data_IF_539412244714
#
_entry.id   IF_539412244714
#
_cell.length_a   1.000
_cell.length_b   1.000
_cell.length_c   1.000
_cell.angle_alpha   90.00
_cell.angle_beta   90.00
_cell.angle_gamma   90.00
#
_symmetry.space_group_name_H-M   'P 1'
#
loop_
_entity.id
_entity.type
_entity.pdbx_description
1 polymer ?
#
# COMPACT_ATOMS: atom_id res chain seq x y z
N UNK A 1 34.81 -13.58 9.33
CA UNK A 1 33.41 -13.77 9.26
C UNK A 1 33.38 -13.03 10.37
N UNK A 2 32.33 -11.79 10.29
CA UNK A 2 31.79 -10.77 11.31
C UNK A 2 30.33 -11.59 11.28
N UNK A 3 30.20 -12.33 12.80
CA UNK A 3 29.02 -12.26 13.27
C UNK A 3 27.93 -11.21 12.72
N UNK A 4 26.65 -11.06 12.11
CA UNK A 4 26.18 -9.69 11.88
C UNK A 4 25.08 -9.85 13.50
N UNK A 5 25.63 -8.41 14.11
CA UNK A 5 24.59 -8.47 15.14
C UNK A 5 23.04 -8.06 14.81
N UNK A 6 22.60 -8.94 15.97
CA UNK A 6 21.58 -9.39 15.88
C UNK A 6 20.89 -7.57 15.12
N UNK A 7 19.26 -7.64 14.75
CA UNK A 7 19.63 -6.96 13.76
C UNK A 7 20.31 -5.71 12.60
N UNK A 8 21.39 -6.70 12.26
CA UNK A 8 21.63 -5.78 11.18
C UNK A 8 21.18 -6.04 9.47
N UNK A 9 20.50 -7.51 9.28
CA UNK A 9 19.57 -7.72 8.68
C UNK A 9 18.52 -6.55 8.10
N UNK A 10 17.89 -6.61 9.09
CA UNK A 10 16.70 -5.65 8.88
C UNK A 10 16.88 -4.24 9.32
N UNK A 11 18.26 -3.96 9.53
CA UNK A 11 18.45 -1.89 9.02
C UNK A 11 19.23 -2.12 7.62
N UNK A 12 19.79 -3.31 7.24
CA UNK A 12 20.05 -2.92 5.43
C UNK A 12 18.68 -3.41 5.10
N UNK A 13 17.59 -3.82 5.56
CA UNK A 13 16.52 -4.38 4.40
C UNK A 13 15.86 -2.44 4.41
N UNK A 14 15.66 -1.80 5.61
CA UNK A 14 15.15 -0.94 5.76
C UNK A 14 15.96 0.51 5.47
N UNK A 15 17.03 0.45 5.31
CA UNK A 15 17.83 1.62 4.46
C UNK A 15 17.19 1.21 3.02
N UNK A 16 17.85 -0.35 2.27
CA UNK A 16 17.34 -0.20 0.92
C UNK A 16 15.64 0.10 0.73
N UNK A 17 14.54 -0.74 1.60
CA UNK A 17 13.19 -0.20 1.28
C UNK A 17 13.17 1.82 1.32
N UNK A 18 14.15 2.52 1.89
CA UNK A 18 13.32 3.89 2.36
C UNK A 18 14.48 4.44 0.92
N UNK A 19 15.19 3.80 0.43
CA UNK A 19 16.28 4.43 -0.26
C UNK A 19 15.41 4.27 -1.64
N UNK A 20 14.74 2.94 -1.86
CA UNK A 20 14.19 2.73 -3.11
C UNK A 20 13.02 3.00 -3.10
N UNK A 21 12.16 3.68 -2.12
CA UNK A 21 10.68 4.49 -1.80
C UNK A 21 11.15 6.07 -2.82
N UNK A 22 12.48 6.41 -2.25
CA UNK A 22 13.27 7.74 -2.17
C UNK A 22 13.07 7.43 -4.24
N UNK A 23 13.66 6.45 -4.79
CA UNK A 23 14.22 6.41 -6.07
C UNK A 23 12.70 6.86 -6.81
N UNK A 24 12.03 5.69 -6.69
CA UNK A 24 10.96 5.18 -7.36
C UNK A 24 10.17 6.56 -7.42
N UNK A 25 9.99 7.18 -6.69
CA UNK A 25 8.99 8.63 -6.61
C UNK A 25 9.53 10.00 -7.01
N UNK A 26 10.97 10.09 -6.86
CA UNK A 26 11.83 10.80 -7.43
C UNK A 26 12.22 10.64 -9.04
N UNK A 27 12.39 9.55 -9.41
CA UNK A 27 13.44 8.86 -11.10
C UNK A 27 12.96 8.48 -11.75
N UNK A 28 11.53 7.56 -11.30
CA UNK A 28 11.77 6.48 -12.34
C UNK A 28 9.71 6.88 -12.70
N UNK A 29 9.81 7.14 -14.14
CA UNK A 29 8.59 7.16 -14.70
C UNK A 29 7.01 6.47 -14.23
N UNK A 30 5.87 6.51 -14.04
CA UNK A 30 5.03 5.73 -13.40
C UNK A 30 4.69 4.51 -14.25
N UNK A 31 4.83 4.70 -15.75
CA UNK A 31 4.75 3.97 -16.58
C UNK A 31 5.84 2.35 -15.94
N UNK A 32 6.95 2.21 -15.56
CA UNK A 32 7.49 1.57 -15.30
C UNK A 32 7.76 0.78 -14.05
N UNK A 33 6.66 1.54 -13.08
CA UNK A 33 6.46 0.87 -11.61
C UNK A 33 5.81 -0.29 -11.55
N UNK A 34 5.07 -0.84 -11.95
CA UNK A 34 4.49 -2.09 -12.42
C UNK A 34 5.65 -3.44 -12.39
N UNK A 35 6.23 -2.62 -13.22
CA UNK A 35 7.37 -4.14 -13.42
C UNK A 35 8.92 -3.69 -12.76
N UNK A 36 9.00 -2.67 -12.36
CA UNK A 36 10.05 -2.39 -11.40
C UNK A 36 9.90 -3.20 -10.48
N UNK A 37 8.59 -2.71 -9.95
CA UNK A 37 8.02 -3.44 -8.72
C UNK A 37 7.65 -5.01 -8.27
N UNK A 38 7.49 -5.22 -9.24
CA UNK A 38 7.23 -7.15 -9.46
C UNK A 38 8.67 -7.46 -9.61
N UNK A 39 10.09 -6.93 -9.94
CA UNK A 39 11.29 -7.01 -10.04
C UNK A 39 11.54 -7.21 -8.65
N UNK A 40 11.21 -5.92 -7.95
CA UNK A 40 11.82 -5.66 -6.38
C UNK A 40 11.15 -6.41 -5.75
N UNK A 41 10.12 -7.38 -5.77
CA UNK A 41 9.39 -8.08 -4.31
C UNK A 41 10.22 -9.36 -4.75
N UNK A 42 10.92 -9.75 -6.22
CA UNK A 42 11.58 -11.20 -6.23
C UNK A 42 12.65 -10.99 -5.91
N UNK A 43 12.97 -9.72 -5.81
CA UNK A 43 14.30 -9.64 -4.76
C UNK A 43 14.54 -9.59 -3.70
N UNK A 44 13.40 -9.01 -3.00
CA UNK A 44 13.36 -9.13 -1.55
C UNK A 44 12.83 -10.29 -1.34
N UNK A 45 12.22 -11.03 -2.04
CA UNK A 45 12.05 -12.64 -1.63
C UNK A 45 13.53 -12.91 -1.71
N UNK A 46 14.17 -13.03 -2.76
CA UNK A 46 15.79 -13.54 -2.55
C UNK A 46 16.78 -13.17 -1.45
N UNK A 47 16.06 -11.81 -0.95
CA UNK A 47 16.84 -11.06 0.17
C UNK A 47 16.25 -11.55 1.61
N UNK A 48 14.96 -12.30 1.36
CA UNK A 48 14.52 -12.75 2.50
C UNK A 48 15.34 -13.96 2.75
N UNK A 49 15.48 -14.84 2.20
CA UNK A 49 15.83 -15.95 1.83
C UNK A 49 17.38 -16.34 2.25
N UNK A 50 18.34 -15.18 1.63
CA UNK A 50 19.42 -15.00 1.85
C UNK A 50 19.84 -14.42 3.20
N UNK A 51 18.87 -14.24 4.28
CA UNK A 51 18.80 -13.84 5.57
C UNK A 51 18.37 -15.05 6.64
N UNK A 52 18.13 -16.20 5.51
CA UNK A 52 17.12 -17.41 6.77
C UNK A 52 16.41 -17.34 6.96
N UNK A 53 15.32 -16.47 6.29
CA UNK A 53 13.54 -17.18 6.04
C UNK A 53 13.56 -17.84 5.11
N UNK A 54 12.49 -18.63 5.62
CA UNK A 54 11.88 -19.67 4.71
C UNK A 54 10.28 -19.17 4.21
N UNK A 55 9.83 -19.53 3.09
CA UNK A 55 8.46 -18.97 2.52
C UNK A 55 7.41 -19.22 3.44
N UNK A 56 7.26 -19.77 4.45
CA UNK A 56 6.21 -19.91 5.97
C UNK A 56 6.43 -18.70 6.45
N UNK A 57 7.85 -18.38 6.90
CA UNK A 57 8.37 -17.14 7.82
C UNK A 57 7.78 -15.73 6.70
N UNK A 58 8.15 -16.04 5.42
CA UNK A 58 7.53 -14.75 5.00
C UNK A 58 6.35 -15.01 4.49
N UNK A 59 4.95 -15.91 4.72
CA UNK A 59 3.62 -15.43 4.63
C UNK A 59 3.45 -16.09 3.17
N UNK A 60 4.42 -16.80 2.45
CA UNK A 60 4.16 -17.19 0.87
C UNK A 60 3.76 -18.61 0.45
N UNK A 61 3.86 -19.15 1.98
CA UNK A 61 3.24 -20.58 1.90
C UNK A 61 2.12 -21.11 1.19
N UNK A 62 2.05 -21.89 -0.13
CA UNK A 62 0.83 -22.11 -0.39
C UNK A 62 -0.49 -22.65 -0.33
N UNK A 63 -0.14 -23.37 1.36
CA UNK A 63 -1.51 -24.18 2.17
C UNK A 63 -1.76 -22.60 2.92
N UNK A 64 -1.54 -21.28 2.75
CA UNK A 64 -1.86 -20.37 3.29
C UNK A 64 -2.82 -19.60 2.75
N UNK A 65 -2.47 -19.93 1.39
CA UNK A 65 -3.54 -19.21 0.13
C UNK A 65 -4.91 -18.86 0.55
N UNK A 66 -5.56 -19.99 1.01
CA UNK A 66 -6.95 -19.91 1.26
C UNK A 66 -7.58 -19.02 2.50
N UNK A 67 -6.21 -19.91 3.97
CA UNK A 67 -6.69 -19.09 5.04
C UNK A 67 -6.69 -17.53 5.09
N UNK A 68 -5.65 -16.92 4.17
CA UNK A 68 -5.50 -15.44 3.92
C UNK A 68 -6.61 -15.01 2.81
N UNK A 69 -7.66 -15.76 2.28
CA UNK A 69 -8.57 -15.02 1.59
C UNK A 69 -9.68 -15.17 2.32
N UNK A 70 -10.50 -16.23 2.90
CA UNK A 70 -11.31 -16.51 4.34
C UNK A 70 -10.82 -15.12 5.20
N UNK A 71 -9.86 -15.02 5.70
CA UNK A 71 -9.76 -13.94 6.54
C UNK A 71 -10.22 -12.85 6.60
N UNK A 72 -9.35 -11.91 4.90
CA UNK A 72 -9.92 -11.09 3.71
C UNK A 72 -10.81 -10.62 3.53
N UNK A 73 -11.82 -11.67 2.99
CA UNK A 73 -13.34 -11.79 2.98
C UNK A 73 -13.91 -10.96 3.42
N UNK A 74 -14.10 -10.77 4.50
CA UNK A 74 -15.12 -10.03 5.39
C UNK A 74 -14.70 -8.46 5.69
N UNK A 75 -13.76 -8.00 5.40
CA UNK A 75 -13.37 -6.54 5.37
C UNK A 75 -12.90 -5.98 4.15
N UNK A 76 -12.79 -7.09 2.64
CA UNK A 76 -12.86 -6.85 1.14
C UNK A 76 -14.27 -6.60 1.02
N UNK A 77 -15.59 -7.17 1.17
CA UNK A 77 -17.08 -7.25 1.30
C UNK A 77 -17.55 -5.93 2.13
N UNK A 78 -17.19 -5.51 3.16
CA UNK A 78 -17.34 -4.41 3.84
C UNK A 78 -16.85 -3.16 3.01
N UNK A 79 -15.69 -3.12 2.58
CA UNK A 79 -14.91 -1.82 1.75
C UNK A 79 -15.57 -1.89 0.58
N UNK A 80 -16.21 -2.86 -0.15
CA UNK A 80 -16.75 -3.20 -1.31
C UNK A 80 -17.69 -2.19 -1.07
N UNK A 81 -18.89 -2.63 -0.23
CA UNK A 81 -20.20 -2.37 0.14
C UNK A 81 -20.35 -0.99 0.70
N UNK A 82 -19.47 -0.57 1.65
CA UNK A 82 -19.11 0.71 2.19
C UNK A 82 -19.06 1.85 1.13
N UNK A 83 -18.16 1.59 -0.14
CA UNK A 83 -17.67 2.21 -0.96
C UNK A 83 -18.79 2.22 -2.14
N UNK A 84 -19.43 1.22 -2.41
CA UNK A 84 -20.86 1.35 -3.28
C UNK A 84 -21.86 2.13 -2.14
N UNK A 85 -22.20 2.06 -1.03
CA UNK A 85 -23.28 2.87 -0.96
C UNK A 85 -22.94 4.06 -0.54
N UNK A 86 -21.58 4.92 -0.64
CA UNK A 86 -21.27 6.00 -0.54
C UNK A 86 -21.15 6.36 -1.68
N UNK A 87 -21.02 5.79 -2.66
CA UNK A 87 -21.47 6.23 -4.18
C UNK A 87 -22.33 6.52 -4.34
N UNK A 88 -23.60 5.85 -3.84
CA UNK A 88 -25.17 6.01 -3.89
C UNK A 88 -25.49 7.61 -4.04
N UNK A 89 -24.74 7.91 -2.70
CA UNK A 89 -25.74 8.87 -2.23
C UNK A 89 -25.09 10.88 -2.55
N UNK A 90 -25.98 11.15 -3.18
CA UNK A 90 -25.14 12.01 -4.10
C UNK A 90 -24.63 13.23 -3.51
N UNK A 91 -24.98 13.75 -2.11
CA UNK A 91 -23.87 14.85 -1.39
C UNK A 91 -22.65 13.99 -1.34
N UNK A 92 -21.97 12.76 -1.75
CA UNK A 92 -21.03 12.05 -1.14
C UNK A 92 -20.43 11.86 -2.56
N UNK A 93 -21.12 11.81 -3.62
CA UNK A 93 -20.42 11.11 -5.14
C UNK A 93 -20.06 11.65 -5.45
N UNK A 94 -20.20 12.88 -5.31
CA UNK A 94 -19.45 14.37 -6.07
C UNK A 94 -18.27 14.25 -5.68
N UNK A 95 -17.28 13.93 -4.22
CA UNK A 95 -15.97 13.34 -3.63
C UNK A 95 -15.73 12.62 -4.82
N UNK A 96 -15.67 11.72 -5.42
CA UNK A 96 -15.43 10.66 -6.22
C UNK A 96 -15.87 11.07 -8.09
N UNK A 97 -16.46 12.08 -8.16
CA UNK A 97 -16.37 12.50 -9.48
C UNK A 97 -15.87 14.05 -9.87
N UNK A 98 -14.97 14.61 -8.69
CA UNK A 98 -13.84 15.82 -8.73
C UNK A 98 -12.37 14.79 -8.31
N UNK A 99 -12.32 13.60 -8.40
CA UNK A 99 -10.93 13.43 -8.94
C UNK A 99 -10.32 13.35 -10.31
N UNK A 100 -9.28 13.01 -10.81
CA UNK A 100 -8.55 13.53 -11.88
C UNK A 100 -8.89 12.50 -12.88
N UNK A 101 -8.72 11.06 -12.23
CA UNK A 101 -9.48 9.99 -12.76
C UNK A 101 -10.59 9.74 -13.39
N UNK A 102 -11.73 10.98 -12.96
CA UNK A 102 -13.03 11.03 -13.15
C UNK A 102 -13.21 10.89 -14.57
N UNK A 103 -12.30 11.73 -15.16
CA UNK A 103 -12.60 11.78 -16.69
C UNK A 103 -11.25 10.94 -17.15
N UNK A 104 -11.07 10.35 -16.81
CA UNK A 104 -10.28 9.33 -16.94
C UNK A 104 -11.19 8.08 -18.07
N UNK A 105 -10.76 7.04 -19.37
CA UNK A 105 -11.51 6.14 -19.91
C UNK A 105 -12.24 4.76 -18.99
N UNK A 106 -12.88 4.18 -19.30
CA UNK A 106 -13.34 2.93 -18.11
C UNK A 106 -12.68 1.98 -18.37
N UNK A 107 -11.62 1.68 -19.40
CA UNK A 107 -10.66 1.40 -19.80
C UNK A 107 -9.17 1.11 -18.76
N UNK A 108 -9.11 2.80 -18.72
CA UNK A 108 -7.88 2.74 -17.84
C UNK A 108 -8.45 2.58 -16.39
N UNK A 109 -9.44 3.34 -16.11
CA UNK A 109 -9.96 2.84 -14.35
C UNK A 109 -9.90 1.54 -14.60
N UNK A 110 -10.04 0.08 -14.85
CA UNK A 110 -10.39 -0.84 -14.78
C UNK A 110 -8.92 -1.66 -14.79
N UNK A 111 -7.87 -1.51 -15.61
CA UNK A 111 -6.62 -1.20 -15.58
C UNK A 111 -5.92 -1.23 -14.32
N UNK A 112 -6.41 0.10 -13.98
CA UNK A 112 -5.40 0.64 -12.45
C UNK A 112 -6.01 -0.13 -11.11
N UNK A 113 -7.59 -0.33 -11.54
CA UNK A 113 -8.04 -1.11 -10.16
C UNK A 113 -7.52 -2.66 -10.19
N UNK A 114 -7.25 -3.18 -11.33
CA UNK A 114 -6.98 -4.56 -11.20
C UNK A 114 -5.60 -5.01 -11.89
N UNK A 115 -4.99 -3.91 -12.03
CA UNK A 115 -3.61 -4.56 -12.70
C UNK A 115 -2.51 -3.67 -12.02
N UNK A 116 -2.28 -2.31 -12.39
CA UNK A 116 -1.38 -1.68 -11.91
C UNK A 116 -1.44 -1.73 -10.02
N UNK A 117 -2.86 -1.29 -9.65
CA UNK A 117 -2.53 -1.27 -8.16
C UNK A 117 -2.38 -2.86 -7.20
N UNK A 118 -3.27 -3.87 -7.76
CA UNK A 118 -2.39 -5.04 -6.66
C UNK A 118 -1.50 -5.43 -6.98
N UNK A 119 -0.71 -5.29 -8.11
CA UNK A 119 0.87 -6.55 -8.73
C UNK A 119 1.62 -4.51 -8.67
N UNK A 120 1.37 -3.70 -9.26
CA UNK A 120 2.58 -2.53 -9.16
C UNK A 120 2.18 -1.92 -8.01
N UNK A 121 1.56 -1.92 -6.56
CA UNK A 121 1.81 -0.87 -5.73
C UNK A 121 1.40 -1.90 -4.52
N UNK A 122 0.17 -2.61 -4.28
CA UNK A 122 -0.07 -3.34 -2.78
C UNK A 122 0.38 -4.98 -2.93
N UNK A 123 1.01 -5.18 -3.77
CA UNK A 123 2.15 -6.72 -3.55
C UNK A 123 3.53 -6.20 -3.29
N UNK A 124 4.21 -5.38 -4.25
CA UNK A 124 5.69 -5.14 -3.57
C UNK A 124 5.23 -4.44 -2.28
N UNK A 125 4.42 -3.87 -1.59
CA UNK A 125 4.70 -3.48 -0.17
C UNK A 125 4.24 -4.37 0.93
N UNK A 126 3.31 -4.99 0.36
CA UNK A 126 3.14 -6.33 1.37
C UNK A 126 4.17 -7.34 1.26
N UNK A 127 5.10 -7.57 0.41
CA UNK A 127 6.30 -8.61 0.41
C UNK A 127 7.29 -7.94 1.15
N UNK A 128 7.92 -6.83 1.18
CA UNK A 128 8.83 -5.95 1.72
C UNK A 128 8.28 -5.99 3.25
N UNK A 129 7.39 -5.60 3.59
CA UNK A 129 7.00 -4.66 4.72
C UNK A 129 6.08 -6.16 5.88
N UNK A 130 5.58 -6.88 5.22
CA UNK A 130 4.94 -8.35 6.04
C UNK A 130 5.13 -10.01 5.61
N UNK A 131 6.37 -9.66 4.59
CA UNK A 131 6.62 -10.76 4.04
C UNK A 131 8.25 -10.57 4.62
N UNK A 132 9.05 -9.81 4.16
CA UNK A 132 10.80 -9.87 4.58
C UNK A 132 11.04 -9.32 5.94
N UNK A 133 10.47 -7.69 6.28
CA UNK A 133 10.62 -6.95 7.46
C UNK A 133 10.13 -7.64 8.47
N UNK A 134 8.79 -7.82 8.05
CA UNK A 134 7.81 -8.16 9.74
C UNK A 134 8.73 -9.90 10.04
N UNK A 135 8.92 -10.98 8.84
CA UNK A 135 9.53 -11.80 8.82
C UNK A 135 10.81 -11.82 9.90
N UNK A 136 11.30 -11.00 8.98
CA UNK A 136 13.04 -10.48 9.97
C UNK A 136 12.36 -10.57 11.20
N UNK A 137 11.92 -9.15 11.83
CA UNK A 137 11.55 -8.77 13.10
C UNK A 137 11.40 -9.87 14.06
N UNK A 138 10.35 -10.61 13.34
CA UNK A 138 9.73 -12.00 14.44
C UNK A 138 10.55 -12.79 14.74
N UNK A 139 12.08 -12.89 14.15
CA UNK A 139 12.76 -13.92 14.62
C UNK A 139 13.35 -14.03 16.27
N UNK A 140 13.61 -11.92 16.20
CA UNK A 140 14.04 -11.52 17.45
C UNK A 140 13.56 -10.65 18.64
N UNK A 141 12.29 -10.60 17.99
CA UNK A 141 11.12 -9.52 18.67
C UNK A 141 9.49 -9.87 19.31
N UNK A 142 9.52 -9.48 20.02
CA UNK A 142 7.51 -9.96 20.45
C UNK A 142 7.15 -9.77 19.34
N UNK A 143 5.91 -10.43 18.93
CA UNK A 143 5.14 -10.20 18.08
C UNK A 143 4.56 -8.92 17.95
N UNK A 144 4.03 -8.12 18.87
CA UNK A 144 3.67 -6.65 19.24
C UNK A 144 4.78 -5.42 18.84
N UNK A 145 6.38 -6.28 19.27
CA UNK A 145 7.34 -5.19 18.67
C UNK A 145 7.93 -5.15 17.24
N UNK A 146 7.19 -6.43 16.92
CA UNK A 146 7.58 -6.70 15.03
C UNK A 146 6.34 -5.79 14.63
N UNK A 147 5.40 -5.77 14.88
CA UNK A 147 4.24 -5.23 14.11
C UNK A 147 4.11 -3.42 14.44
N UNK A 148 4.50 -3.08 15.59
CA UNK A 148 5.04 -1.71 15.44
C UNK A 148 5.96 -1.16 14.71
N UNK A 149 6.91 -2.42 14.86
CA UNK A 149 8.31 -1.29 14.19
C UNK A 149 7.89 -1.18 12.35
N UNK A 150 7.88 -2.47 12.23
CA UNK A 150 6.93 -2.64 10.46
C UNK A 150 6.05 -1.59 10.03
N UNK A 151 5.27 -1.03 10.76
CA UNK A 151 4.14 -0.51 10.57
C UNK A 151 4.79 1.37 10.86
N UNK A 152 5.67 1.50 11.71
CA UNK A 152 6.09 2.69 11.51
C UNK A 152 7.04 2.73 10.49
N UNK A 153 7.67 1.77 10.32
CA UNK A 153 8.81 2.07 8.72
C UNK A 153 7.82 2.37 7.84
N UNK A 154 6.54 1.59 7.30
CA UNK A 154 5.76 1.45 6.12
C UNK A 154 4.76 2.94 6.48
N UNK A 155 5.11 3.28 7.04
CA UNK A 155 4.66 4.97 7.35
C UNK A 155 5.78 5.96 7.04
N UNK A 156 6.97 5.52 7.08
CA UNK A 156 7.68 6.25 6.95
C UNK A 156 8.25 5.88 5.37
N UNK A 157 7.79 5.16 4.76
CA UNK A 157 7.78 4.59 2.96
C UNK A 157 6.85 5.87 2.24
N UNK A 158 5.99 6.42 3.06
CA UNK A 158 5.06 6.91 2.13
C UNK A 158 5.47 8.44 2.43
N UNK A 159 6.23 9.04 3.06
CA UNK A 159 6.95 10.46 3.06
C UNK A 159 7.65 10.97 1.44
N UNK A 160 8.15 10.07 0.98
CA UNK A 160 8.67 10.76 -0.73
C UNK A 160 7.66 10.36 -1.50
N UNK A 161 6.57 9.22 -1.79
CA UNK A 161 5.41 9.62 -2.52
C UNK A 161 4.60 10.71 -1.95
N UNK A 162 4.46 10.63 -0.91
CA UNK A 162 3.28 12.27 -0.54
C UNK A 162 4.29 13.72 -0.97
N UNK A 163 5.57 13.93 -0.80
CA UNK A 163 6.34 14.77 -1.13
C UNK A 163 6.09 14.60 -2.61
N UNK A 164 6.27 13.84 -3.43
CA UNK A 164 6.52 14.11 -5.09
C UNK A 164 4.87 14.26 -5.52
N UNK A 165 3.84 13.88 -4.49
CA UNK A 165 2.37 13.75 -5.04
C UNK A 165 1.99 15.51 -5.12
N UNK A 166 2.60 16.03 -3.43
CA UNK A 166 2.26 17.51 -3.23
C UNK A 166 3.03 18.38 -3.82
N UNK A 167 4.35 17.83 -4.80
CA UNK A 167 5.49 19.05 -6.01
C UNK A 167 4.71 19.23 -7.36
N UNK A 168 3.78 17.74 -7.64
CA UNK A 168 3.05 17.84 -8.97
C UNK A 168 2.21 18.71 -8.60
N UNK A 169 1.69 18.80 -7.48
CA UNK A 169 0.17 19.70 -7.59
C UNK A 169 0.54 21.12 -7.61
N UNK A 170 0.52 21.79 -8.82
CA UNK A 170 0.67 23.38 -9.31
C UNK A 170 -0.54 24.30 -8.67
N UNK A 171 -1.14 23.54 -7.55
CA UNK A 171 -1.45 24.97 -6.73
C UNK A 171 -0.94 24.97 -5.41
N UNK A 172 -0.34 23.66 -4.69
CA UNK A 172 0.60 24.00 -3.95
C UNK A 172 1.82 24.43 -3.92
N UNK A 173 2.51 24.24 -5.06
CA UNK A 173 3.50 25.06 -6.02
C UNK A 173 4.01 26.40 -5.66
N UNK A 174 2.91 27.60 -5.96
CA UNK A 174 3.25 28.60 -5.96
C UNK A 174 2.77 29.51 -4.27
N UNK A 175 2.32 28.54 -3.32
CA UNK A 175 1.89 28.82 -2.34
C UNK A 175 2.61 29.51 -1.04
N UNK A 176 1.89 30.76 -0.30
CA UNK A 176 2.03 31.07 0.86
C UNK A 176 2.88 30.22 1.87
N UNK A 177 3.28 31.07 2.72
CA UNK A 177 3.53 30.07 4.41
C UNK A 177 2.51 29.41 4.79
N UNK A 178 1.40 29.84 4.72
CA UNK A 178 0.35 29.10 5.46
C UNK A 178 0.28 27.31 4.68
N UNK A 179 0.31 27.35 2.99
CA UNK A 179 0.51 25.85 2.29
C UNK A 179 1.97 25.34 3.11
N UNK A 180 2.91 25.96 2.83
CA UNK A 180 3.69 24.99 3.71
C UNK A 180 3.49 24.46 4.77
N UNK A 181 2.99 24.66 5.92
CA UNK A 181 2.38 24.21 7.51
C UNK A 181 1.46 23.43 6.56
N UNK A 182 0.42 23.36 5.87
CA UNK A 182 -0.57 22.31 5.07
C UNK A 182 0.52 20.96 4.44
N UNK A 183 1.25 21.43 3.75
CA UNK A 183 2.11 20.49 2.98
C UNK A 183 2.64 19.51 4.58
N UNK A 184 3.55 19.99 5.65
CA UNK A 184 3.60 19.24 6.88
C UNK A 184 2.96 18.60 7.11
N UNK A 185 1.64 18.63 7.79
CA UNK A 185 0.40 18.23 8.08
C UNK A 185 0.09 17.20 7.27
N UNK A 186 -0.13 17.18 5.78
CA UNK A 186 -0.24 16.38 5.03
C UNK A 186 0.40 15.20 5.38
N UNK A 187 1.93 15.14 5.54
CA UNK A 187 2.71 14.39 5.47
C UNK A 187 2.53 13.66 6.85
N UNK A 188 2.68 14.62 7.69
CA UNK A 188 2.73 13.78 9.08
C UNK A 188 0.99 13.22 8.96
N UNK A 189 -0.04 13.81 8.76
CA UNK A 189 -1.22 12.77 8.79
C UNK A 189 -0.91 11.44 7.15
N UNK A 190 -0.77 11.76 6.55
CA UNK A 190 -0.07 10.31 5.77
C UNK A 190 0.54 9.30 6.44
N UNK A 191 1.50 9.67 6.97
CA UNK A 191 2.58 8.51 7.92
C UNK A 191 1.97 8.31 9.13
N UNK A 192 1.18 8.87 9.95
CA UNK A 192 -0.07 8.30 10.66
C UNK A 192 -0.95 7.35 10.18
N UNK A 193 -1.46 7.81 9.26
CA UNK A 193 -2.91 7.14 8.75
C UNK A 193 -2.10 5.60 8.00
N UNK A 194 -1.19 5.79 7.28
CA UNK A 194 -0.81 4.37 6.94
C UNK A 194 0.28 3.49 8.15
N UNK A 195 1.02 4.23 8.87
CA UNK A 195 1.93 3.43 9.99
C UNK A 195 -0.06 2.87 10.70
N UNK A 196 -0.88 3.34 11.25
CA UNK A 196 -1.99 2.57 11.89
C UNK A 196 -2.62 1.15 10.89
N UNK A 197 -2.86 1.99 9.18
CA UNK A 197 -2.87 0.72 8.17
C UNK A 197 -1.98 -0.76 8.09
N UNK A 198 -0.68 -0.34 8.18
CA UNK A 198 0.47 -0.70 8.50
C UNK A 198 0.17 -2.38 9.86
N UNK A 199 -0.17 -1.39 10.91
CA UNK A 199 -0.18 -2.66 12.13
C UNK A 199 -1.26 -3.24 11.97
N UNK A 200 -2.70 -2.82 10.94
CA UNK A 200 -3.73 -3.83 10.68
C UNK A 200 -3.61 -4.81 9.95
N UNK A 201 -2.34 -3.78 8.94
CA UNK A 201 -2.00 -5.25 7.58
C UNK A 201 -0.85 -6.37 8.63
N UNK A 202 -0.24 -5.87 9.18
CA UNK A 202 0.80 -6.76 9.87
C UNK A 202 -0.39 -7.87 11.17
N UNK A 203 -1.49 -7.29 11.97
CA UNK A 203 -2.23 -8.33 12.40
C UNK A 203 -2.73 -9.13 11.40
N UNK A 204 -3.21 -8.99 10.04
CA UNK A 204 -3.97 -9.87 9.29
C UNK A 204 -2.94 -10.76 8.92
N UNK A 205 -1.80 -10.61 8.39
CA UNK A 205 -0.49 -11.25 8.06
C UNK A 205 -0.06 -11.92 9.13
N UNK A 206 -0.49 -11.90 10.54
CA UNK A 206 -0.22 -12.34 11.87
C UNK A 206 -0.71 -13.58 11.74
N UNK A 207 -2.52 -13.51 11.77
CA UNK A 207 -4.21 -14.02 12.11
C UNK A 207 -3.79 -15.19 10.98
N UNK A 208 -3.58 -14.72 9.64
CA UNK A 208 -3.88 -15.61 8.40
C UNK A 208 -2.75 -16.39 8.31
N UNK A 209 -1.61 -16.59 8.81
CA UNK A 209 -0.17 -16.80 8.54
C UNK A 209 -0.02 -16.49 6.80
N UNK A 210 -0.68 -16.04 6.17
CA UNK A 210 -0.27 -15.02 4.84
C UNK A 210 -0.26 -13.91 4.25
N UNK A 211 0.59 -13.26 3.65
CA UNK A 211 0.63 -11.93 2.64
C UNK A 211 -0.46 -11.73 1.90
N UNK A 212 -1.43 -12.84 1.48
CA UNK A 212 -2.76 -12.93 0.75
C UNK A 212 -3.92 -11.96 1.84
N UNK A 213 -4.00 -12.25 2.94
CA UNK A 213 -4.86 -11.31 3.40
C UNK A 213 -4.67 -10.06 3.50
N UNK A 214 -3.57 -9.28 3.90
CA UNK A 214 -3.16 -7.87 3.65
C UNK A 214 -3.42 -7.57 2.52
N UNK A 215 -2.67 -8.07 1.84
CA UNK A 215 -2.71 -7.84 -0.02
C UNK A 215 -4.14 -7.31 -0.20
N UNK A 216 -5.25 -8.72 -0.36
CA UNK A 216 -6.42 -8.32 -0.50
C UNK A 216 -7.29 -7.15 0.10
N UNK A 217 -6.84 -6.87 1.36
CA UNK A 217 -7.49 -5.74 1.82
C UNK A 217 -6.67 -4.64 1.41
N UNK A 218 -5.46 -4.29 1.40
CA UNK A 218 -4.51 -3.16 0.80
C UNK A 218 -5.14 -2.79 -0.46
N UNK A 219 -5.46 -3.89 -1.62
CA UNK A 219 -6.13 -3.65 -2.77
C UNK A 219 -7.42 -3.10 -2.70
N UNK A 220 -7.88 -3.97 -2.14
CA UNK A 220 -9.56 -3.19 -1.80
C UNK A 220 -9.61 -2.23 -1.39
N UNK A 221 -8.63 -1.58 -0.72
CA UNK A 221 -8.55 0.22 -0.25
C UNK A 221 -8.05 1.07 -1.09
N UNK A 222 -7.02 0.62 -1.62
CA UNK A 222 -6.73 1.68 -2.75
C UNK A 222 -7.34 1.76 -3.81
N UNK A 223 -8.09 0.69 -4.28
CA UNK A 223 -8.81 0.15 -5.34
C UNK A 223 -10.04 1.19 -5.20
N UNK A 224 -10.48 1.39 -3.81
CA UNK A 224 -12.18 2.28 -3.88
C UNK A 224 -12.18 2.77 -4.05
N UNK A 225 -11.41 3.86 -4.34
CA UNK A 225 -12.11 5.77 -5.33
C UNK A 225 -12.53 4.98 -6.37
N UNK A 226 -11.52 4.29 -7.19
CA UNK A 226 -11.94 3.73 -8.41
C UNK A 226 -13.18 3.16 -8.87
N UNK A 227 -13.75 2.35 -8.01
CA UNK A 227 -14.86 1.83 -7.71
C UNK A 227 -15.94 2.46 -7.23
N UNK A 228 -16.02 3.81 -6.74
CA UNK A 228 -17.00 4.62 -6.62
C UNK A 228 -16.88 5.75 -7.37
N UNK A 229 -15.60 5.37 -8.30
CA UNK A 229 -16.13 6.84 -9.78
C UNK A 229 -16.84 5.75 -10.68
N UNK A 230 -16.61 4.23 -10.58
CA UNK A 230 -17.21 3.73 -11.86
C UNK A 230 -18.75 3.65 -11.58
N UNK A 231 -19.01 3.47 -10.31
CA UNK A 231 -20.98 3.76 -10.00
C UNK A 231 -21.42 5.19 -10.12
N UNK A 232 -20.47 6.04 -9.20
CA UNK A 232 -20.86 7.46 -9.41
C UNK A 232 -21.10 8.03 -11.45
N UNK A 233 -20.30 7.60 -12.42
CA UNK A 233 -20.46 7.59 -13.37
C UNK A 233 -21.49 6.90 -14.06
N UNK A 234 -21.62 5.45 -14.02
CA UNK A 234 -22.91 5.27 -14.29
C UNK A 234 -24.34 5.70 -13.52
N UNK A 235 -24.38 6.10 -12.19
CA UNK A 235 -25.62 7.13 -11.81
C UNK A 235 -25.58 7.89 -12.69
N UNK A 236 -24.87 9.03 -12.79
CA UNK A 236 -24.69 10.25 -13.34
C UNK A 236 -25.35 10.20 -15.32
N UNK A 237 -25.06 9.06 -15.83
CA UNK A 237 -25.49 8.90 -16.95
C UNK A 237 -26.98 8.59 -16.97
N UNK A 238 -27.21 7.86 -15.91
CA UNK A 238 -29.05 7.35 -15.75
C UNK A 238 -29.65 8.65 -15.73
N UNK A 239 -29.83 10.22 -15.07
CA UNK A 239 -30.16 10.89 -15.20
C UNK A 239 -30.39 12.10 -16.35
N UNK A 240 -29.68 11.43 -17.59
CA UNK A 240 -29.48 12.73 -18.51
C UNK A 240 -30.20 11.77 -19.41
N UNK A 241 -30.82 10.20 -19.80
CA UNK A 241 -31.03 9.24 -20.48
C UNK A 241 -32.69 9.40 -19.77
#
# INVERSE_FOLDING_TARGET
MVIPTPYAQEAVLVILILLYSTVLAKSVPERFHLYLNIGIAGVAILLGLSFGLNFEQMGLAFDKIWPGIYIAFLAVAAIVLGTSIIATIPILRRFFLGDDLANASGKLISYEATVRVPFGTALIEEVLFRGVLLGLLLQHNSTITAIIISSLIFGLWHIFPTIAMLENNRILAKANRDLKRRKYGSIIGVVLITSIAGAIFAWLRIISNSIVAPWLVHWSINSSGMLGIAIARKLERKKID
#
